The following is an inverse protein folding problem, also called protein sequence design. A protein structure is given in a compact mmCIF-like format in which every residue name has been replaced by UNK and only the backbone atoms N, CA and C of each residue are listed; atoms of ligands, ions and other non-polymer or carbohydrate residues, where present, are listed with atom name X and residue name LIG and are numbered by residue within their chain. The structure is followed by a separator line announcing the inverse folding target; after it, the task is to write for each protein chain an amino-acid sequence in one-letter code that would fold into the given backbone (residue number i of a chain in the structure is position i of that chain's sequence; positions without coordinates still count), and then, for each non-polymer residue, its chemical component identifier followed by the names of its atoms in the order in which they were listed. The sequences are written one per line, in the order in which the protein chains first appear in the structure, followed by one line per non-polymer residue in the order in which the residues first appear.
data_IF_346671751069
#
_entry.id   IF_346671751069
#
_cell.length_a   1.000
_cell.length_b   1.000
_cell.length_c   1.000
_cell.angle_alpha   90.00
_cell.angle_beta   90.00
_cell.angle_gamma   90.00
#
_symmetry.space_group_name_H-M   'P 1'
#
loop_
_entity.id
_entity.type
_entity.pdbx_description
1 polymer ?
#
# COMPACT_ATOMS: atom_id res chain seq x y z
N UNK A 1 7.16 -10.50 10.48
CA UNK A 1 6.39 -10.82 9.06
C UNK A 1 4.85 -11.29 9.25
N UNK A 2 4.15 -12.01 9.41
CA UNK A 2 3.06 -12.53 8.82
C UNK A 2 1.71 -12.19 9.79
N UNK A 3 1.88 -11.42 10.87
CA UNK A 3 0.91 -11.16 12.01
C UNK A 3 -0.83 -11.61 11.61
N UNK A 4 -1.14 -10.88 10.73
CA UNK A 4 -2.96 -10.95 10.25
C UNK A 4 -2.80 -11.31 8.87
N UNK A 5 -2.11 -12.11 8.69
CA UNK A 5 -1.64 -13.17 7.05
C UNK A 5 -3.03 -14.00 7.04
N UNK A 6 -3.89 -13.83 6.33
CA UNK A 6 -5.36 -14.60 6.04
C UNK A 6 -6.35 -14.44 6.76
N UNK A 7 -5.83 -13.07 7.73
CA UNK A 7 -7.15 -13.14 8.86
C UNK A 7 -8.17 -11.87 8.39
N UNK A 8 -9.25 -12.79 7.59
CA UNK A 8 -9.92 -12.38 6.57
C UNK A 8 -11.20 -11.60 7.03
N UNK A 9 -11.18 -11.47 8.53
CA UNK A 9 -12.36 -11.04 9.00
C UNK A 9 -11.57 -9.62 10.13
N UNK A 10 -10.48 -9.69 9.90
CA UNK A 10 -9.56 -8.84 10.62
C UNK A 10 -9.70 -7.19 10.41
N UNK A 11 -10.46 -6.23 11.22
CA UNK A 11 -10.35 -4.62 11.12
C UNK A 11 -10.70 -3.77 12.25
N UNK A 12 -10.12 -4.81 13.10
CA UNK A 12 -10.13 -3.81 14.38
C UNK A 12 -11.69 -3.70 15.23
N UNK A 13 -12.14 -4.39 15.09
CA UNK A 13 -13.85 -4.09 15.65
C UNK A 13 -14.65 -3.34 14.61
N UNK A 14 -14.12 -2.59 13.46
CA UNK A 14 -14.79 -2.30 12.79
C UNK A 14 -15.38 -3.13 11.60
N UNK A 15 -16.79 -2.71 10.89
CA UNK A 15 -17.12 -3.22 9.53
C UNK A 15 -16.36 -3.81 8.43
N UNK A 16 -16.23 -4.85 7.81
CA UNK A 16 -15.49 -4.92 6.92
C UNK A 16 -15.60 -3.61 5.73
N UNK A 17 -14.23 -2.69 5.70
CA UNK A 17 -13.35 -2.19 4.41
C UNK A 17 -14.53 -0.84 5.29
N UNK A 18 -14.97 -0.70 6.53
CA UNK A 18 -15.34 0.89 6.84
C UNK A 18 -14.36 2.13 6.91
N UNK A 19 -14.58 3.36 6.62
CA UNK A 19 -13.76 3.88 7.05
C UNK A 19 -13.33 3.97 8.57
N UNK A 20 -12.15 4.42 8.68
CA UNK A 20 -11.79 3.86 10.17
C UNK A 20 -11.76 4.93 11.19
N UNK A 21 -12.37 4.34 12.20
CA UNK A 21 -12.54 5.12 13.83
C UNK A 21 -11.76 5.04 14.77
N UNK A 22 -10.92 3.85 14.51
CA UNK A 22 -10.03 3.38 15.67
C UNK A 22 -8.76 2.65 14.89
N UNK A 23 -7.92 4.20 14.80
CA UNK A 23 -6.73 4.11 14.04
C UNK A 23 -5.98 2.80 14.84
N UNK A 24 -4.83 1.95 14.31
CA UNK A 24 -4.03 0.80 15.00
C UNK A 24 -2.79 1.91 15.10
N UNK A 25 -3.10 1.64 16.55
CA UNK A 25 -1.97 2.81 17.64
C UNK A 25 -1.20 1.91 17.91
N UNK A 26 -0.69 1.03 16.98
CA UNK A 26 0.79 -0.18 17.66
C UNK A 26 2.35 0.90 17.70
N UNK A 27 2.79 0.48 18.58
CA UNK A 27 4.57 0.64 18.68
C UNK A 27 4.99 0.09 17.81
N UNK A 28 5.36 1.02 16.47
CA UNK A 28 6.16 -0.15 15.47
C UNK A 28 7.43 0.30 14.98
N UNK A 29 8.14 1.32 15.66
CA UNK A 29 9.46 1.81 15.83
C UNK A 29 10.56 0.39 15.68
N UNK A 30 10.07 -0.61 16.38
CA UNK A 30 11.73 -1.98 16.42
C UNK A 30 11.10 -2.52 15.49
N UNK A 31 10.38 -2.29 14.85
CA UNK A 31 9.59 -3.74 13.18
C UNK A 31 10.46 -3.03 12.16
N UNK A 32 11.50 -4.32 11.99
CA UNK A 32 12.52 -4.64 10.88
C UNK A 32 11.85 -5.11 9.43
N UNK A 33 10.80 -6.23 10.02
CA UNK A 33 9.73 -6.86 8.48
C UNK A 33 8.43 -6.48 8.94
N UNK A 34 7.95 -6.33 8.01
CA UNK A 34 6.44 -6.16 8.06
C UNK A 34 5.83 -6.85 6.31
N UNK A 35 6.55 -8.18 6.27
CA UNK A 35 6.32 -8.52 4.89
C UNK A 35 5.26 -9.46 5.22
N UNK A 36 4.07 -9.53 4.83
CA UNK A 36 2.95 -10.40 4.60
C UNK A 36 1.89 -10.33 6.01
N UNK A 37 2.12 -8.80 6.46
CA UNK A 37 1.50 -8.66 8.00
C UNK A 37 -0.14 -8.91 7.71
N UNK A 38 -0.36 -7.98 6.67
CA UNK A 38 -2.05 -8.14 6.50
C UNK A 38 -2.34 -8.71 4.78
N UNK A 39 -0.84 -9.53 4.65
CA UNK A 39 -1.16 -10.52 3.23
C UNK A 39 -3.29 -11.03 3.39
N UNK A 40 -3.81 -11.06 2.39
CA UNK A 40 -5.17 -11.87 2.23
C UNK A 40 -6.32 -11.50 3.41
N UNK A 41 -5.96 -10.43 4.04
CA UNK A 41 -7.08 -10.02 5.36
C UNK A 41 -7.95 -9.16 4.27
N UNK A 42 -8.74 -9.72 3.97
CA UNK A 42 -9.20 -8.83 3.07
C UNK A 42 -10.69 -7.80 3.24
N UNK A 43 -10.87 -7.70 4.93
CA UNK A 43 -11.97 -7.35 5.30
C UNK A 43 -11.12 -5.37 5.89
N UNK A 44 -9.65 -6.10 5.94
CA UNK A 44 -9.18 -4.63 6.36
C UNK A 44 -8.78 -3.31 5.74
N UNK A 45 -9.01 -2.52 6.22
CA UNK A 45 -8.86 -0.95 5.86
C UNK A 45 -8.63 -0.04 7.29
N UNK A 46 -7.85 -0.49 8.11
CA UNK A 46 -7.27 0.82 8.93
C UNK A 46 -6.55 1.58 8.62
N UNK A 47 -6.42 2.93 9.28
CA UNK A 47 -5.53 4.50 9.12
C UNK A 47 -4.60 3.81 10.57
N UNK A 48 -3.39 4.01 9.22
CA UNK A 48 -1.81 3.52 9.41
C UNK A 48 -0.84 4.76 10.17
N UNK A 49 -2.02 5.50 9.87
CA UNK A 49 -0.88 6.97 10.07
C UNK A 49 -0.31 6.96 11.70
N UNK A 50 1.16 7.46 11.57
CA UNK A 50 1.73 7.32 12.97
C UNK A 50 2.35 5.87 13.15
N UNK A 51 2.47 5.27 12.21
CA UNK A 51 3.58 3.68 12.58
C UNK A 51 4.76 4.51 12.07
N UNK A 52 5.66 4.20 12.89
CA UNK A 52 6.85 3.92 12.77
C UNK A 52 7.55 3.17 11.84
N UNK A 53 8.07 3.33 10.31
CA UNK A 53 8.45 2.29 10.17
C UNK A 53 10.06 2.81 9.38
N UNK A 54 10.85 3.86 9.96
CA UNK A 54 12.28 3.58 9.96
C UNK A 54 12.85 2.38 9.73
N UNK A 55 12.89 1.44 10.27
CA UNK A 55 13.77 0.30 10.49
C UNK A 55 12.92 -0.78 9.91
N UNK A 56 12.14 -0.53 9.25
CA UNK A 56 11.36 -1.80 8.22
C UNK A 56 12.67 -1.72 6.19
N UNK A 57 12.91 -3.06 6.25
CA UNK A 57 13.79 -3.45 5.55
C UNK A 57 12.81 -4.31 4.18
N UNK A 58 11.82 -4.70 4.85
CA UNK A 58 11.19 -5.57 3.93
C UNK A 58 9.74 -4.99 4.51
N UNK A 59 9.48 -4.56 2.75
CA UNK A 59 7.37 -4.81 2.95
C UNK A 59 6.87 -5.70 1.84
N UNK A 60 7.75 -6.59 1.72
CA UNK A 60 6.72 -7.73 0.41
C UNK A 60 5.31 -8.29 0.76
N UNK A 61 4.78 -8.35 -0.04
CA UNK A 61 3.44 -8.75 0.20
C UNK A 61 2.56 -8.07 1.32
N UNK A 62 3.01 -6.71 2.13
CA UNK A 62 2.13 -6.34 2.76
C UNK A 62 0.90 -6.23 3.34
N UNK A 63 0.04 -6.05 1.79
CA UNK A 63 -0.81 -5.88 1.65
C UNK A 63 -1.70 -6.82 0.68
N UNK A 64 -1.04 -7.75 -0.15
CA UNK A 64 -1.17 -8.49 -0.88
C UNK A 64 -2.80 -9.55 -0.51
N UNK A 65 -3.15 -8.86 -1.45
CA UNK A 65 -4.94 -9.56 -1.50
C UNK A 65 -5.72 -8.82 -0.03
N UNK A 66 -5.45 -7.76 0.16
CA UNK A 66 -6.55 -6.60 1.42
C UNK A 66 -7.17 -5.63 0.77
N UNK A 67 -8.00 -6.58 -0.58
CA UNK A 67 -8.78 -5.92 -1.43
C UNK A 67 -9.62 -4.80 -0.41
N UNK A 68 -10.38 -4.70 0.27
CA UNK A 68 -10.60 -3.54 0.88
C UNK A 68 -9.86 -2.01 1.58
N UNK A 69 -8.26 -2.51 1.62
CA UNK A 69 -7.78 -1.56 2.15
C UNK A 69 -7.45 -0.10 1.72
N UNK A 70 -7.47 1.08 2.18
CA UNK A 70 -7.42 2.23 1.43
C UNK A 70 -6.84 3.25 2.51
N UNK A 71 -5.86 2.69 3.80
CA UNK A 71 -5.62 3.73 4.87
C UNK A 71 -6.69 4.21 5.63
N UNK A 72 -7.56 3.47 5.96
CA UNK A 72 -8.71 3.95 6.49
C UNK A 72 -10.11 5.02 6.05
N UNK A 73 -9.60 5.12 4.76
CA UNK A 73 -11.07 5.95 3.74
C UNK A 73 -11.65 4.85 3.17
N UNK A 74 -12.81 5.69 2.22
CA UNK A 74 -13.52 5.28 1.73
C UNK A 74 -12.91 4.64 0.28
N UNK A 75 -13.71 3.57 0.10
CA UNK A 75 -12.93 3.04 -1.36
C UNK A 75 -12.25 3.60 -2.07
N UNK A 76 -11.51 3.36 -2.86
CA UNK A 76 -11.28 3.88 -3.86
C UNK A 76 -10.91 5.91 -3.85
N UNK A 77 -11.30 6.04 -2.83
CA UNK A 77 -11.08 8.29 -2.94
C UNK A 77 -9.43 7.76 -2.50
N UNK A 78 -9.85 10.00 -2.66
CA UNK A 78 -8.45 10.37 -2.47
C UNK A 78 -8.31 11.08 -1.85
N UNK A 79 -7.24 11.84 -1.39
CA UNK A 79 -6.69 12.88 -0.38
C UNK A 79 -7.17 12.23 1.28
N UNK A 80 -7.04 13.21 2.61
CA UNK A 80 -7.05 12.93 4.03
C UNK A 80 -6.21 11.94 4.51
N UNK A 81 -5.77 10.99 4.10
CA UNK A 81 -4.84 9.92 5.11
C UNK A 81 -3.70 9.67 4.12
N UNK A 82 -2.80 10.43 3.67
CA UNK A 82 -1.81 9.55 2.80
C UNK A 82 -1.27 8.54 3.79
N UNK A 83 -0.20 7.46 3.05
CA UNK A 83 0.43 6.85 4.03
C UNK A 83 1.98 7.40 3.90
N UNK A 84 2.01 7.72 5.17
CA UNK A 84 2.96 8.19 5.50
C UNK A 84 4.69 7.29 5.98
N UNK A 85 4.87 6.07 5.39
CA UNK A 85 5.75 5.41 5.27
C UNK A 85 6.97 5.75 5.39
N UNK A 86 8.06 5.67 6.26
CA UNK A 86 9.50 5.74 5.80
C UNK A 86 10.11 4.90 5.43
N UNK A 87 10.60 4.74 4.00
CA UNK A 87 10.87 3.78 3.04
C UNK A 87 12.41 3.38 2.92
N UNK A 88 12.83 4.47 3.35
CA UNK A 88 14.77 4.62 3.16
C UNK A 88 15.06 3.53 3.62
N UNK A 89 15.08 2.29 4.02
CA UNK A 89 15.61 1.06 4.36
C UNK A 89 15.59 -0.13 3.37
N UNK A 90 13.44 0.11 3.05
CA UNK A 90 13.41 -0.95 2.38
C UNK A 90 13.92 -1.51 0.83
N UNK A 91 14.47 -2.17 0.91
CA UNK A 91 15.13 -3.25 -0.56
C UNK A 91 13.82 -4.26 -1.22
N UNK A 92 13.00 -4.36 -0.33
CA UNK A 92 11.95 -5.09 -0.96
C UNK A 92 10.50 -4.49 -1.07
N UNK A 93 9.35 -3.96 -2.20
CA UNK A 93 8.26 -3.87 -1.93
C UNK A 93 7.41 -4.49 -2.92
N UNK A 94 8.27 -6.12 -3.34
CA UNK A 94 7.37 -6.94 -4.12
C UNK A 94 5.85 -7.26 -3.74
N UNK A 95 4.95 -7.07 -4.46
CA UNK A 95 3.53 -7.83 -4.05
C UNK A 95 2.90 -6.76 -3.16
N UNK A 96 3.80 -5.77 -2.34
CA UNK A 96 3.44 -4.79 -1.80
C UNK A 96 1.71 -4.51 -1.53
N UNK A 97 1.33 -4.33 -2.25
CA UNK A 97 -0.35 -3.89 -2.85
C UNK A 97 -1.03 -4.84 -3.85
N UNK A 98 -0.23 -5.96 -4.02
CA UNK A 98 -1.01 -6.24 -4.99
C UNK A 98 -2.24 -6.68 -4.93
N UNK A 99 -3.42 -6.79 -5.68
CA UNK A 99 -4.99 -7.30 -5.63
C UNK A 99 -5.59 -6.25 -4.31
N UNK A 100 -4.99 -5.09 -3.82
CA UNK A 100 -5.57 -4.30 -2.76
C UNK A 100 -6.62 -3.42 -3.90
N UNK A 101 -7.38 -3.90 -4.50
CA UNK A 101 -8.14 -3.23 -5.46
C UNK A 101 -8.78 -2.17 -5.43
N UNK A 102 -9.38 -1.15 -4.20
CA UNK A 102 -9.47 0.21 -3.49
C UNK A 102 -8.62 0.92 -3.01
N UNK A 103 -7.58 0.27 -3.01
CA UNK A 103 -6.12 1.15 -2.52
C UNK A 103 -6.01 1.90 -3.88
N UNK A 104 -5.95 3.55 -2.95
CA UNK A 104 -5.81 4.95 -3.79
C UNK A 104 -5.39 5.99 -3.14
N UNK A 105 -4.11 5.61 -2.39
CA UNK A 105 -3.06 6.39 -1.75
C UNK A 105 -2.00 7.18 -2.09
N UNK A 106 -1.98 8.41 -1.60
CA UNK A 106 -0.72 9.03 -2.63
C UNK A 106 0.71 8.46 -1.90
N UNK A 107 1.52 7.70 -2.71
CA UNK A 107 2.65 7.03 -2.20
C UNK A 107 3.97 7.66 -3.49
N UNK A 108 3.46 9.06 -3.50
CA UNK A 108 5.00 10.14 -4.21
C UNK A 108 6.28 10.28 -2.84
N UNK A 109 5.73 10.24 -1.32
CA UNK A 109 6.79 10.34 -0.50
C UNK A 109 7.81 8.91 -0.55
N UNK A 110 7.33 8.04 -0.88
CA UNK A 110 8.00 6.60 -0.78
C UNK A 110 10.10 6.81 -1.33
N UNK A 111 10.44 6.71 -0.34
CA UNK A 111 11.98 6.92 -0.90
C UNK A 111 11.89 5.27 -1.47
N UNK A 112 12.27 5.05 -2.54
CA UNK A 112 12.90 3.91 -3.23
C UNK A 112 14.29 4.17 -3.42
N UNK A 113 15.39 4.52 -3.31
CA UNK A 113 16.68 4.41 -3.33
C UNK A 113 17.45 3.57 -3.21
N UNK A 114 16.79 2.78 -2.33
CA UNK A 114 17.95 1.48 -1.82
C UNK A 114 16.25 0.22 -2.36
N UNK A 115 15.43 0.50 -3.01
CA UNK A 115 14.44 -0.77 -3.25
C UNK A 115 15.41 -1.42 -4.38
N UNK A 116 15.26 -2.72 -4.37
CA UNK A 116 16.07 -3.57 -5.53
C UNK A 116 15.00 -4.04 -6.32
N UNK A 117 13.49 -4.46 -6.16
CA UNK A 117 12.64 -5.30 -6.38
C UNK A 117 10.97 -4.47 -6.16
N UNK A 118 10.23 -4.14 -7.38
CA UNK A 118 8.76 -3.63 -7.33
C UNK A 118 8.14 -4.38 -7.95
N UNK A 119 8.49 -5.49 -8.69
CA UNK A 119 7.82 -6.24 -9.04
C UNK A 119 6.00 -6.99 -8.57
N UNK A 120 5.30 -6.53 -9.25
CA UNK A 120 3.76 -6.87 -8.77
C UNK A 120 3.33 -5.43 -7.89
N UNK A 121 3.68 -4.59 -7.77
CA UNK A 121 3.13 -3.99 -6.43
C UNK A 121 1.90 -3.42 -6.32
N UNK A 122 1.82 -2.91 -7.47
CA UNK A 122 0.33 -2.80 -7.73
C UNK A 122 -0.12 -2.95 -8.76
N UNK A 123 -0.24 -4.65 -9.04
CA UNK A 123 -0.81 -5.52 -9.79
C UNK A 123 -2.08 -6.03 -9.20
N UNK A 124 -3.29 -5.70 -10.03
CA UNK A 124 -4.55 -5.97 -9.86
C UNK A 124 -5.19 -4.71 -9.23
N UNK A 125 -4.16 -3.45 -8.55
CA UNK A 125 -5.10 -2.52 -7.54
C UNK A 125 -5.83 -1.67 -8.24
N UNK A 126 -6.93 -1.83 -8.75
CA UNK A 126 -7.54 -0.68 -10.02
C UNK A 126 -7.98 -0.03 -9.82
N UNK A 127 -8.50 0.75 -8.35
CA UNK A 127 -8.67 2.13 -7.78
C UNK A 127 -7.13 3.25 -8.26
N UNK A 128 -6.15 2.08 -8.09
CA UNK A 128 -4.75 3.11 -7.66
C UNK A 128 -4.31 4.63 -8.66
N UNK A 129 -4.42 5.28 -8.78
CA UNK A 129 -4.35 6.68 -9.31
C UNK A 129 -3.48 7.42 -8.22
N UNK A 130 -2.64 7.06 -7.47
CA UNK A 130 -1.29 7.80 -6.42
C UNK A 130 -2.54 9.09 -5.72
N UNK A 131 -3.19 8.70 -5.28
CA UNK A 131 -4.29 9.81 -4.58
C UNK A 131 -4.72 10.67 -5.71
N UNK A 132 -5.20 10.54 -6.78
CA UNK A 132 -5.89 11.66 -7.73
C UNK A 132 -7.24 10.83 -8.02
N UNK A 133 -7.96 11.43 -8.56
CA UNK A 133 -9.65 10.57 -9.00
C UNK A 133 -9.11 10.09 -10.29
N UNK A 134 -9.93 9.16 -10.62
CA UNK A 134 -10.07 8.74 -12.12
C UNK A 134 -10.35 9.83 -12.87
N UNK A 135 -9.51 10.13 -13.85
CA UNK A 135 -9.57 11.13 -14.86
C UNK A 135 -9.53 12.37 -14.31
N UNK A 136 -8.96 12.49 -13.09
CA UNK A 136 -8.37 14.07 -12.51
C UNK A 136 -7.46 14.86 -13.01
N UNK A 137 -7.74 15.76 -13.02
CA UNK A 137 -7.02 17.00 -13.95
C UNK A 137 -5.60 17.13 -13.55
N UNK A 138 -4.94 16.64 -12.51
CA UNK A 138 -3.75 16.69 -11.60
C UNK A 138 -2.67 15.79 -11.94
N UNK A 139 -1.60 16.35 -11.96
CA UNK A 139 -0.98 14.78 -12.18
C UNK A 139 -0.17 14.66 -10.66
N UNK A 140 0.09 13.48 -10.21
CA UNK A 140 0.89 13.50 -9.05
C UNK A 140 1.94 12.11 -9.66
N UNK A 141 2.95 12.41 -9.94
CA UNK A 141 3.72 11.77 -10.74
C UNK A 141 4.65 10.45 -9.30
N UNK A 142 4.72 9.71 -9.72
CA UNK A 142 5.67 8.50 -9.09
C UNK A 142 7.16 9.17 -9.43
N UNK A 143 7.97 10.28 -8.26
CA UNK A 143 9.09 10.43 -8.68
C UNK A 143 9.97 9.93 -8.16
N UNK A 144 10.12 8.50 -8.03
CA UNK A 144 11.15 7.57 -7.10
C UNK A 144 12.35 7.28 -7.92
N UNK A 145 13.35 7.10 -7.04
CA UNK A 145 14.63 7.03 -7.77
C UNK A 145 14.66 5.32 -8.00
N UNK A 146 14.84 5.38 -9.09
CA UNK A 146 14.77 3.20 -9.95
C UNK A 146 16.27 3.26 -10.11
N UNK A 147 17.19 3.75 -9.74
CA UNK A 147 18.90 3.33 -10.07
C UNK A 147 19.64 2.18 -9.41
N UNK A 148 18.77 1.70 -8.59
CA UNK A 148 19.13 0.53 -7.76
C UNK A 148 17.90 -0.53 -8.12
N UNK A 149 17.34 -0.34 -8.82
CA UNK A 149 15.90 -1.39 -8.86
C UNK A 149 16.31 -2.05 -9.81
N UNK A 150 16.33 -3.55 -9.63
CA UNK A 150 16.66 -4.56 -11.12
C UNK A 150 15.66 -5.10 -11.72
N UNK A 151 14.18 -5.16 -11.31
CA UNK A 151 13.07 -5.23 -11.59
C UNK A 151 11.40 -4.57 -11.45
N UNK A 152 10.70 -3.97 -12.19
CA UNK A 152 9.87 -4.02 -12.23
C UNK A 152 8.32 -4.63 -12.86
N UNK A 153 9.13 -6.12 -12.96
CA UNK A 153 7.82 -7.17 -14.01
C UNK A 153 6.60 -6.69 -13.10
N UNK A 154 5.36 -6.54 -14.19
CA UNK A 154 4.43 -6.56 -13.88
C UNK A 154 3.68 -5.47 -12.91
N UNK A 155 4.50 -4.59 -12.45
CA UNK A 155 3.99 -3.60 -11.47
C UNK A 155 2.58 -3.26 -11.44
N UNK A 156 1.82 -2.89 -12.43
CA UNK A 156 0.83 -2.15 -12.60
C UNK A 156 -0.38 -3.06 -13.58
N UNK A 157 0.26 -4.64 -13.60
CA UNK A 157 -0.58 -5.27 -14.05
C UNK A 157 -2.36 -5.60 -14.00
N UNK A 158 -3.24 -5.13 -14.62
CA UNK A 158 -4.50 -4.74 -14.34
C UNK A 158 -4.78 -5.75 -15.75
N UNK A 159 -6.00 -6.76 -15.49
CA UNK A 159 -6.56 -7.34 -16.77
C UNK A 159 -7.96 -6.63 -17.04
N UNK A 160 -8.33 -5.83 -16.72
CA UNK A 160 -9.16 -4.57 -16.88
C UNK A 160 -9.85 -3.64 -15.56
N UNK A 161 -10.06 -2.74 -16.41
CA UNK A 161 -10.74 -1.79 -15.58
C UNK A 161 -9.38 -0.45 -14.47
N UNK A 162 -7.95 -0.86 -14.68
CA UNK A 162 -7.41 -0.21 -14.03
C UNK A 162 -7.86 1.73 -14.20
N UNK A 163 -7.85 2.59 -13.09
CA UNK A 163 -8.17 4.39 -13.43
C UNK A 163 -6.34 4.67 -13.56
N UNK A 164 -5.17 3.90 -13.38
CA UNK A 164 -3.55 4.79 -13.27
C UNK A 164 -3.72 5.08 -14.73
N UNK A 165 -3.18 6.58 -14.76
CA UNK A 165 -2.96 7.53 -15.20
C UNK A 165 -2.24 8.32 -15.64
N UNK A 166 -1.02 8.53 -14.43
CA UNK A 166 -0.32 9.38 -13.96
C UNK A 166 1.13 9.40 -15.13
N UNK A 167 1.37 10.49 -15.57
CA UNK A 167 2.46 10.80 -16.30
C UNK A 167 3.85 10.87 -15.70
#
# INVERSE_FOLDING_TARGET
GSTFKDAIAFNNGEGSGAVSTKPLSWNTAAATNMSYMFAGATSFNQNLLGWNTSAVTTMRNMFDGANKFNNGQAAGTSGGADITFSTGNVTNMTYMFNRASVFNQNVSGFDTSNVTDMSYMFAGTLAFNNGQAPGGAGSRPLTWTTSNVTTIAFMFNATSGSVFNQS
#
